data_IF_528516400972
#
_entry.id   IF_528516400972
#
_cell.length_a   1.000
_cell.length_b   1.000
_cell.length_c   1.000
_cell.angle_alpha   90.00
_cell.angle_beta   90.00
_cell.angle_gamma   90.00
#
_symmetry.space_group_name_H-M   'P 1'
#
loop_
_entity.id
_entity.type
_entity.pdbx_description
1 polymer ?
#
# COMPACT_ATOMS: atom_id res chain seq x y z
N UNK A 1 -31.33 -12.95 -19.45
CA UNK A 1 -31.49 -12.15 -18.28
C UNK A 1 -30.87 -12.69 -16.97
N UNK A 2 -30.92 -14.54 -16.88
CA UNK A 2 -30.04 -15.19 -16.31
C UNK A 2 -28.38 -14.97 -16.33
N UNK A 3 -27.65 -14.40 -17.51
CA UNK A 3 -26.65 -14.80 -18.11
C UNK A 3 -26.12 -13.56 -16.82
N UNK A 4 -27.04 -12.49 -17.16
CA UNK A 4 -26.87 -11.27 -16.37
C UNK A 4 -26.59 -10.98 -15.30
N UNK A 5 -27.14 -11.98 -14.27
CA UNK A 5 -27.74 -11.86 -12.97
C UNK A 5 -26.24 -13.12 -12.34
N UNK A 6 -25.86 -13.66 -13.47
CA UNK A 6 -24.73 -14.94 -12.90
C UNK A 6 -23.76 -13.76 -13.11
N UNK A 7 -22.72 -13.22 -14.02
CA UNK A 7 -22.07 -12.73 -13.92
C UNK A 7 -21.85 -11.63 -12.83
N UNK A 8 -23.14 -10.60 -12.58
CA UNK A 8 -23.59 -10.13 -11.39
C UNK A 8 -22.71 -10.72 -10.18
N UNK A 9 -23.20 -11.93 -9.89
CA UNK A 9 -22.99 -12.78 -9.11
C UNK A 9 -21.39 -13.12 -9.00
N UNK A 10 -20.85 -13.38 -10.11
CA UNK A 10 -19.46 -13.81 -10.41
C UNK A 10 -18.29 -12.33 -9.61
N UNK A 11 -18.84 -11.12 -10.00
CA UNK A 11 -18.18 -10.12 -10.16
C UNK A 11 -18.14 -9.82 -8.66
N UNK A 12 -19.14 -9.84 -7.95
CA UNK A 12 -19.49 -9.54 -6.30
C UNK A 12 -18.49 -10.57 -5.65
N UNK A 13 -18.52 -11.70 -6.11
CA UNK A 13 -17.20 -12.24 -5.20
C UNK A 13 -16.04 -12.41 -5.84
N UNK A 14 -15.93 -11.68 -6.09
CA UNK A 14 -14.54 -11.20 -7.23
C UNK A 14 -13.93 -10.39 -6.36
N UNK A 15 -15.08 -9.25 -6.23
CA UNK A 15 -14.82 -7.83 -5.78
C UNK A 15 -14.45 -8.00 -3.96
N UNK A 16 -15.28 -9.09 -3.30
CA UNK A 16 -14.85 -9.29 -1.83
C UNK A 16 -13.92 -9.80 -1.69
N UNK A 17 -13.32 -11.27 -2.36
CA UNK A 17 -11.99 -11.84 -2.55
C UNK A 17 -10.40 -10.58 -2.37
N UNK A 18 -11.03 -9.56 -3.60
CA UNK A 18 -9.88 -8.52 -3.83
C UNK A 18 -10.19 -8.01 -2.63
N UNK A 19 -11.23 -7.05 -1.87
CA UNK A 19 -11.18 -6.39 -0.78
C UNK A 19 -10.15 -7.30 0.19
N UNK A 20 -10.78 -8.65 0.16
CA UNK A 20 -10.34 -9.62 1.49
C UNK A 20 -8.49 -9.34 1.76
N UNK A 21 -8.05 -9.62 0.47
CA UNK A 21 -6.66 -9.39 -0.25
C UNK A 21 -5.85 -8.30 0.11
N UNK A 22 -6.85 -7.15 0.14
CA UNK A 22 -6.29 -5.77 -0.15
C UNK A 22 -5.99 -5.57 1.77
N UNK A 23 -7.07 -5.97 2.39
CA UNK A 23 -7.31 -5.83 4.10
C UNK A 23 -6.04 -6.52 4.34
N UNK A 24 -6.08 -7.78 4.32
CA UNK A 24 -5.05 -8.79 4.94
C UNK A 24 -3.51 -7.92 4.58
N UNK A 25 -2.77 -7.75 3.15
CA UNK A 25 -1.81 -6.98 2.83
C UNK A 25 -1.88 -5.48 3.67
N UNK A 26 -2.60 -4.90 4.24
CA UNK A 26 -2.66 -3.59 4.91
C UNK A 26 -2.04 -3.72 6.16
N UNK A 27 -3.22 -5.34 6.92
CA UNK A 27 -2.66 -5.39 8.37
C UNK A 27 -1.56 -6.08 8.58
N UNK A 28 -1.01 -6.84 7.13
CA UNK A 28 0.29 -7.27 7.93
C UNK A 28 1.53 -6.10 7.50
N UNK A 29 1.46 -4.90 6.47
CA UNK A 29 2.04 -4.25 6.57
C UNK A 29 1.98 -2.64 8.07
N UNK A 30 1.01 -3.15 8.70
CA UNK A 30 0.40 -2.43 10.28
C UNK A 30 1.49 -3.20 11.53
N UNK A 31 1.67 -4.66 11.33
CA UNK A 31 2.00 -5.33 11.67
C UNK A 31 4.00 -4.90 11.59
N UNK A 32 4.18 -4.47 10.66
CA UNK A 32 5.54 -4.21 10.31
C UNK A 32 6.11 -3.29 11.15
N UNK A 33 5.14 -2.29 11.01
CA UNK A 33 5.24 -0.82 12.04
C UNK A 33 5.77 -1.24 13.56
N UNK A 34 4.77 -1.95 13.75
CA UNK A 34 5.21 -2.23 15.55
C UNK A 34 6.14 -3.17 15.85
N UNK A 35 6.45 -3.80 14.63
CA UNK A 35 8.14 -4.75 14.80
C UNK A 35 9.20 -4.07 15.09
N UNK A 36 9.26 -2.46 14.03
CA UNK A 36 10.00 -1.72 13.93
C UNK A 36 10.31 -1.00 14.84
N UNK A 37 9.35 -0.33 15.21
CA UNK A 37 9.00 0.51 16.56
C UNK A 37 9.70 -0.55 17.67
N UNK A 38 9.71 -1.69 18.18
CA UNK A 38 10.32 -2.32 19.09
C UNK A 38 11.60 -2.27 18.67
N UNK A 39 12.53 -2.74 17.50
CA UNK A 39 13.86 -2.81 17.22
C UNK A 39 14.30 -1.26 17.58
N UNK A 40 13.72 -0.07 17.06
CA UNK A 40 13.68 1.10 17.67
C UNK A 40 13.90 1.35 18.97
N UNK A 41 13.10 0.85 20.06
CA UNK A 41 13.29 1.01 21.51
C UNK A 41 14.03 0.34 21.81
N UNK A 42 14.78 -0.97 21.40
CA UNK A 42 15.80 -2.34 21.72
C UNK A 42 17.20 -1.53 21.34
N UNK A 43 17.45 -0.72 20.28
CA UNK A 43 18.51 0.26 19.74
C UNK A 43 18.67 1.63 21.10
N UNK A 44 17.90 2.41 20.97
CA UNK A 44 17.44 3.13 21.67
C UNK A 44 18.22 3.16 23.66
N UNK A 45 17.94 2.10 24.05
CA UNK A 45 18.30 0.86 25.19
C UNK A 45 19.47 0.70 25.43
N UNK A 46 20.21 0.03 24.27
CA UNK A 46 21.40 -0.44 23.99
C UNK A 46 22.30 0.56 23.85
N UNK A 47 21.96 1.75 23.00
CA UNK A 47 23.36 2.55 22.63
C UNK A 47 22.79 3.89 23.88
N UNK A 48 22.46 3.64 24.42
CA UNK A 48 22.30 5.08 25.36
C UNK A 48 22.31 6.31 24.85
N UNK A 49 21.23 6.29 23.70
CA UNK A 49 21.40 7.37 22.63
C UNK A 49 19.93 7.49 22.93
N UNK A 50 19.44 9.13 23.91
CA UNK A 50 18.27 9.56 23.47
C UNK A 50 17.44 9.30 22.42
N UNK A 51 16.88 8.19 21.61
CA UNK A 51 16.48 8.44 20.31
C UNK A 51 15.44 9.85 20.30
N UNK A 52 15.73 10.96 20.46
CA UNK A 52 15.08 12.16 20.77
C UNK A 52 13.33 11.37 19.93
N UNK A 53 11.97 11.11 20.52
CA UNK A 53 11.07 10.82 19.81
C UNK A 53 10.59 12.18 18.54
N UNK A 54 11.42 12.96 18.72
CA UNK A 54 11.50 14.07 17.81
C UNK A 54 12.89 14.58 16.99
N UNK A 55 13.27 13.51 16.39
CA UNK A 55 14.56 13.25 15.60
C UNK A 55 13.34 13.09 14.26
N UNK A 56 12.76 13.95 13.92
CA UNK A 56 11.62 13.94 12.93
C UNK A 56 12.64 13.79 11.65
N UNK A 57 13.05 12.66 11.25
CA UNK A 57 13.48 11.68 10.03
C UNK A 57 12.50 12.83 8.93
N UNK A 58 12.99 13.90 8.74
CA UNK A 58 12.69 14.59 7.25
C UNK A 58 12.36 13.29 6.26
N UNK A 59 12.03 12.77 5.87
CA UNK A 59 12.01 11.72 4.78
C UNK A 59 11.10 12.15 3.95
N UNK A 60 11.82 12.20 2.22
CA UNK A 60 11.34 12.85 1.48
C UNK A 60 9.72 12.71 1.79
N UNK A 61 8.67 13.34 1.39
CA UNK A 61 7.24 13.33 1.51
C UNK A 61 7.30 12.75 0.07
N UNK A 62 6.88 11.01 0.01
CA UNK A 62 5.74 11.30 -1.26
C UNK A 62 5.08 11.38 -1.60
N UNK A 63 4.93 11.85 -2.77
CA UNK A 63 3.79 12.74 -3.42
C UNK A 63 2.87 11.48 -3.89
N UNK A 64 1.82 10.96 -4.51
CA UNK A 64 1.49 9.98 -5.14
C UNK A 64 0.91 11.15 -6.17
N UNK A 65 0.88 11.40 -7.69
CA UNK A 65 0.45 12.12 -8.43
C UNK A 65 -1.59 11.51 -8.28
N UNK A 66 -1.65 12.95 -8.20
CA UNK A 66 -3.55 12.84 -7.98
C UNK A 66 -3.84 12.82 -9.48
N UNK A 67 -5.02 12.17 -10.07
CA UNK A 67 -5.74 11.68 -11.02
C UNK A 67 -6.21 12.86 -11.05
N UNK A 68 -6.32 14.17 -12.28
CA UNK A 68 -6.77 15.46 -12.83
C UNK A 68 -8.17 15.26 -13.41
N UNK A 69 -8.90 13.80 -13.17
CA UNK A 69 -10.73 13.92 -13.88
C UNK A 69 -10.73 13.84 -15.26
N UNK A 70 -9.56 14.13 -15.96
CA UNK A 70 -9.84 14.31 -17.61
C UNK A 70 -9.71 13.08 -18.04
N UNK A 71 -10.95 12.71 -18.94
CA UNK A 71 -10.81 11.02 -19.08
C UNK A 71 -9.85 10.68 -19.80
N UNK A 72 -9.41 11.81 -20.82
CA UNK A 72 -8.31 11.48 -22.61
C UNK A 72 -6.85 11.53 -20.96
N UNK A 73 -6.59 11.22 -19.70
CA UNK A 73 -5.39 11.55 -19.12
C UNK A 73 -5.62 9.93 -18.24
N UNK A 74 -6.69 9.26 -18.19
CA UNK A 74 -7.33 8.37 -17.48
C UNK A 74 -6.21 7.26 -17.67
N UNK A 75 -5.78 6.94 -19.04
CA UNK A 75 -5.21 5.25 -19.58
C UNK A 75 -3.45 6.05 -19.14
N UNK A 76 -3.10 7.28 -18.99
CA UNK A 76 -1.93 7.86 -19.01
C UNK A 76 -1.28 7.82 -17.44
N UNK A 77 -2.54 8.19 -16.66
CA UNK A 77 -1.99 8.00 -15.21
C UNK A 77 -2.25 6.55 -14.53
N UNK A 78 -2.96 5.73 -14.71
CA UNK A 78 -2.97 4.85 -14.22
C UNK A 78 -2.02 3.97 -15.12
N UNK A 79 -1.30 3.95 -16.13
CA UNK A 79 0.01 3.63 -16.80
C UNK A 79 0.92 3.43 -15.80
N UNK A 80 1.41 4.58 -14.98
CA UNK A 80 2.18 4.88 -13.84
C UNK A 80 2.45 3.65 -13.15
N UNK A 81 1.76 2.91 -12.57
CA UNK A 81 1.66 2.44 -11.38
C UNK A 81 1.82 0.49 -12.11
N UNK A 82 1.82 0.07 -13.33
CA UNK A 82 1.95 -0.93 -14.49
C UNK A 82 3.58 -1.56 -13.92
N UNK A 83 4.50 -0.49 -13.71
CA UNK A 83 5.82 -0.78 -13.82
C UNK A 83 5.89 -0.71 -12.91
N UNK A 84 5.51 -0.88 -10.98
CA UNK A 84 5.97 -1.09 -10.31
C UNK A 84 5.60 -2.98 -9.65
N UNK A 85 4.30 -3.27 -10.30
CA UNK A 85 4.01 -4.62 -10.27
C UNK A 85 4.27 -5.64 -11.44
N UNK A 86 5.29 -5.17 -12.24
CA UNK A 86 6.19 -6.21 -12.89
C UNK A 86 8.00 -5.76 -12.84
N UNK A 87 8.21 -5.11 -11.59
CA UNK A 87 9.50 -4.96 -11.73
C UNK A 87 10.23 -6.38 -11.03
N UNK A 88 11.70 -6.85 -11.63
CA UNK A 88 12.03 -7.83 -11.34
C UNK A 88 13.13 -7.65 -10.52
N UNK A 89 13.47 -6.61 -9.76
CA UNK A 89 14.37 -6.10 -8.67
C UNK A 89 13.35 -6.33 -7.00
N UNK A 90 12.21 -6.70 -7.32
CA UNK A 90 10.92 -6.53 -5.97
C UNK A 90 10.81 -8.57 -6.27
N UNK A 91 11.17 -9.22 -7.00
CA UNK A 91 11.18 -9.89 -7.03
C UNK A 91 12.16 -12.02 -6.54
#
# INVERSE_FOLDING_TARGET
>A
MLEMEETYREELIKTENNEMIINHEFDESECYIDKWRIVESKLASLFNVSVTQNAVFRYPKLKLPAFDGYIKNWLGFWGQFKKIDTDPSFG
#
